data_IF_241638124233
#
_entry.id   IF_241638124233
#
_cell.length_a   1.000
_cell.length_b   1.000
_cell.length_c   1.000
_cell.angle_alpha   90.00
_cell.angle_beta   90.00
_cell.angle_gamma   90.00
#
_symmetry.space_group_name_H-M   'P 1'
#
loop_
_entity.id
_entity.type
_entity.pdbx_description
1 polymer ?
#
# COMPACT_ATOMS: atom_id res chain seq x y z
N UNK A 1 -14.78 0.00 15.84
CA UNK A 1 -14.90 -0.28 14.59
C UNK A 1 -16.25 -1.38 14.54
N UNK A 2 -18.02 -1.59 14.22
CA UNK A 2 -18.13 -2.67 14.14
C UNK A 2 -17.68 -3.38 13.01
N UNK A 3 -17.60 -4.75 13.02
CA UNK A 3 -17.13 -6.12 12.24
C UNK A 3 -17.63 -5.33 10.78
N UNK A 4 -19.25 -4.54 10.64
CA UNK A 4 -19.68 -4.38 9.68
C UNK A 4 -19.22 -3.10 8.67
N UNK A 5 -18.34 -1.82 9.83
CA UNK A 5 -17.88 -1.29 9.09
C UNK A 5 -16.44 -1.04 8.34
N UNK A 6 -15.69 -1.96 8.74
CA UNK A 6 -14.58 -2.79 8.75
C UNK A 6 -14.98 -3.21 7.08
N UNK A 7 -15.85 -4.21 6.94
CA UNK A 7 -16.23 -5.23 5.95
C UNK A 7 -16.88 -3.91 4.61
N UNK A 8 -17.67 -2.82 5.00
CA UNK A 8 -18.19 -2.06 4.23
C UNK A 8 -16.54 -1.46 3.48
N UNK A 9 -15.94 -0.56 4.45
CA UNK A 9 -14.94 0.06 3.98
C UNK A 9 -13.79 -1.11 3.17
N UNK A 10 -13.60 -2.53 3.21
CA UNK A 10 -12.79 -3.32 2.31
C UNK A 10 -13.25 -3.72 1.00
N UNK A 11 -14.63 -3.61 0.91
CA UNK A 11 -14.97 -3.84 -0.40
C UNK A 11 -15.33 -2.34 -0.94
N UNK A 12 -15.13 -1.20 -0.33
CA UNK A 12 -15.37 -0.04 -1.47
C UNK A 12 -13.85 -0.03 -1.76
N UNK A 13 -12.79 -0.23 -0.93
CA UNK A 13 -11.12 -0.24 -1.16
C UNK A 13 -11.27 -1.51 -2.47
N UNK A 14 -11.95 -2.58 -2.50
CA UNK A 14 -11.85 -3.70 -3.55
C UNK A 14 -12.84 -3.05 -4.69
N UNK A 15 -13.32 -2.25 -4.43
CA UNK A 15 -14.16 -2.22 -5.37
C UNK A 15 -13.81 -0.89 -6.63
N UNK A 16 -12.83 -0.14 -5.44
CA UNK A 16 -11.75 1.00 -5.87
C UNK A 16 -10.24 0.81 -6.65
N UNK A 17 -10.22 -0.31 -6.33
CA UNK A 17 -9.12 -0.99 -6.74
C UNK A 17 -9.53 -1.63 -8.19
N UNK A 18 -10.63 -2.49 -8.47
CA UNK A 18 -11.09 -3.00 -9.27
C UNK A 18 -11.64 -2.03 -10.92
N UNK A 19 -11.90 -0.95 -10.02
CA UNK A 19 -12.46 0.13 -11.17
C UNK A 19 -11.35 0.33 -12.33
N UNK A 20 -10.22 0.46 -12.32
CA UNK A 20 -9.07 0.70 -12.94
C UNK A 20 -8.56 -0.52 -14.20
N UNK A 21 -9.19 -1.43 -13.71
CA UNK A 21 -9.47 -2.74 -14.24
C UNK A 21 -10.19 -2.56 -15.66
N UNK A 22 -11.47 -2.48 -15.11
CA UNK A 22 -12.70 -2.29 -16.09
C UNK A 22 -12.21 -1.18 -16.73
N UNK A 23 -11.65 0.05 -16.76
CA UNK A 23 -11.50 1.07 -17.20
C UNK A 23 -10.26 1.11 -18.41
N UNK A 24 -9.55 0.11 -18.13
CA UNK A 24 -8.74 -0.33 -19.38
C UNK A 24 -8.92 -1.32 -19.95
N UNK A 25 -10.32 -2.39 -19.61
CA UNK A 25 -10.48 -3.20 -21.15
C UNK A 25 -11.52 -2.02 -22.00
N UNK A 26 -12.06 -0.66 -21.62
CA UNK A 26 -12.93 -0.62 -22.18
C UNK A 26 -12.49 0.57 -23.14
N UNK A 27 -11.02 1.44 -22.58
CA UNK A 27 -10.53 1.91 -22.83
C UNK A 27 -9.03 1.96 -24.25
N UNK A 28 -9.06 0.18 -24.46
CA UNK A 28 -8.64 -0.82 -25.61
C UNK A 28 -9.26 -0.50 -26.68
N UNK A 29 -10.82 0.29 -26.62
CA UNK A 29 -11.81 0.16 -27.69
C UNK A 29 -11.88 1.48 -28.45
N UNK A 30 -11.42 2.59 -27.55
CA UNK A 30 -11.23 3.69 -27.86
C UNK A 30 -10.03 4.23 -27.43
N UNK A 31 -9.18 5.30 -28.74
CA UNK A 31 -8.16 5.94 -28.54
C UNK A 31 -7.96 6.78 -27.34
N UNK A 32 -7.84 6.10 -26.40
CA UNK A 32 -7.81 7.35 -24.85
C UNK A 32 -6.37 8.11 -25.36
N UNK A 33 -6.61 9.50 -25.71
CA UNK A 33 -5.31 10.10 -26.26
C UNK A 33 -4.36 9.61 -24.91
N UNK A 34 -3.11 9.79 -25.31
CA UNK A 34 -1.75 9.30 -24.34
C UNK A 34 -2.20 10.65 -23.01
N UNK A 35 -2.31 11.51 -22.65
CA UNK A 35 -2.99 12.05 -21.52
C UNK A 35 -4.02 12.30 -20.62
N UNK A 36 -4.78 10.94 -21.21
CA UNK A 36 -5.85 10.37 -20.30
C UNK A 36 -5.11 9.24 -19.58
N UNK A 37 -4.55 8.29 -20.42
CA UNK A 37 -3.71 7.32 -19.93
C UNK A 37 -2.94 7.44 -18.69
N UNK A 38 -2.03 8.81 -19.19
CA UNK A 38 -1.25 9.23 -18.08
C UNK A 38 -2.06 9.85 -17.04
N UNK A 39 -2.94 10.89 -16.96
CA UNK A 39 -3.77 11.06 -15.76
C UNK A 39 -4.10 10.04 -14.76
N UNK A 40 -5.03 8.61 -15.97
CA UNK A 40 -5.58 7.29 -14.93
C UNK A 40 -4.15 6.24 -14.41
N UNK A 41 -2.75 7.09 -14.77
CA UNK A 41 -1.95 6.14 -14.32
C UNK A 41 -1.08 7.29 -13.26
N UNK A 42 -0.89 8.40 -12.71
CA UNK A 42 -0.66 9.01 -12.11
C UNK A 42 -1.56 8.65 -10.79
N UNK A 43 -2.88 9.41 -10.84
CA UNK A 43 -4.30 9.27 -9.58
C UNK A 43 -4.02 7.99 -9.36
N UNK A 44 -3.71 6.65 -9.86
CA UNK A 44 -3.85 4.76 -9.23
C UNK A 44 -2.62 5.13 -9.02
N UNK A 45 -1.11 5.12 -9.34
CA UNK A 45 -0.20 5.41 -8.31
C UNK A 45 0.05 5.96 -7.15
N UNK A 46 -0.49 7.33 -7.01
CA UNK A 46 -0.55 8.11 -5.96
C UNK A 46 -1.45 7.92 -5.24
N UNK A 47 -2.76 6.80 -5.51
CA UNK A 47 -3.95 6.15 -4.71
C UNK A 47 -3.21 5.21 -4.29
N UNK A 48 -2.57 4.10 -5.22
CA UNK A 48 -1.69 2.92 -4.31
C UNK A 48 -0.93 3.19 -3.17
N UNK A 49 0.16 4.12 -3.65
CA UNK A 49 1.18 4.40 -2.58
C UNK A 49 0.91 4.76 -1.74
N UNK A 50 -0.42 5.72 -1.79
CA UNK A 50 -0.81 6.27 -0.10
C UNK A 50 -1.57 4.87 0.86
N UNK A 51 -2.35 4.29 0.17
CA UNK A 51 -3.00 2.95 0.70
C UNK A 51 -2.07 1.88 1.37
N UNK A 52 -0.97 1.67 0.42
CA UNK A 52 0.16 0.72 0.94
C UNK A 52 1.19 1.19 2.22
N UNK A 53 1.34 2.75 1.76
CA UNK A 53 1.96 3.54 2.88
C UNK A 53 1.11 3.15 4.36
N UNK A 54 -0.40 4.19 4.29
CA UNK A 54 -0.61 3.94 5.57
C UNK A 54 -1.08 2.34 6.37
N UNK A 55 -1.27 1.87 5.52
CA UNK A 55 -1.45 0.24 6.30
C UNK A 55 -0.43 -0.40 6.57
N UNK A 56 1.11 -0.08 5.93
CA UNK A 56 2.39 -0.56 6.65
C UNK A 56 2.80 0.59 7.92
N UNK A 57 2.16 1.94 7.84
CA UNK A 57 2.13 2.57 9.20
C UNK A 57 1.42 2.05 10.23
N UNK A 58 0.10 1.85 9.88
CA UNK A 58 -0.62 0.98 10.62
C UNK A 58 0.22 -0.02 11.54
N UNK A 59 0.59 -0.87 10.75
CA UNK A 59 0.94 -2.18 10.94
C UNK A 59 2.74 -1.83 11.78
N UNK A 60 3.34 -1.44 11.58
CA UNK A 60 4.26 -1.05 12.41
C UNK A 60 3.95 -0.21 13.64
N UNK A 61 3.06 0.09 13.26
CA UNK A 61 2.48 1.13 14.77
C UNK A 61 2.33 0.29 15.99
N UNK A 62 1.67 -0.59 15.72
CA UNK A 62 1.25 -2.22 16.28
C UNK A 62 2.14 -2.56 16.73
N UNK A 63 3.21 -3.16 15.41
CA UNK A 63 4.64 -4.11 15.82
C UNK A 63 5.00 -3.26 17.32
N UNK A 64 5.85 -1.80 17.13
CA UNK A 64 6.07 -0.86 17.71
C UNK A 64 5.81 -1.21 19.44
N UNK A 65 4.26 -1.13 19.13
CA UNK A 65 4.04 -0.51 20.57
C UNK A 65 3.50 -2.17 21.33
N UNK A 66 3.15 -3.34 20.30
CA UNK A 66 3.17 -4.63 21.49
C UNK A 66 4.89 -4.65 21.55
N UNK A 67 5.98 -4.36 20.83
CA UNK A 67 7.27 -4.53 21.45
C UNK A 67 7.46 -4.34 22.71
N UNK A 68 6.77 -2.48 22.53
CA UNK A 68 7.45 -1.73 23.70
C UNK A 68 6.76 -2.44 25.25
N UNK A 69 5.35 -3.19 25.24
CA UNK A 69 4.72 -3.82 26.24
C UNK A 69 5.62 -4.94 26.59
N UNK A 70 6.06 -5.61 25.68
CA UNK A 70 6.84 -6.80 25.82
C UNK A 70 7.86 -6.77 26.53
N UNK A 71 8.60 -5.78 26.32
CA UNK A 71 9.90 -5.10 27.00
C UNK A 71 9.71 -4.64 28.08
N UNK A 72 8.71 -4.34 28.39
CA UNK A 72 8.13 -3.32 29.81
C UNK A 72 7.76 -4.63 30.32
N UNK A 73 7.24 -5.95 30.24
CA UNK A 73 7.31 -6.73 31.14
C UNK A 73 7.82 -7.88 31.11
N UNK A 74 8.79 -7.64 30.45
CA UNK A 74 10.21 -8.86 30.27
C UNK A 74 11.53 -8.44 29.86
N UNK A 75 12.08 -7.70 30.88
CA UNK A 75 13.23 -6.72 29.93
C UNK A 75 14.33 -7.56 29.92
N UNK A 76 14.42 -8.81 30.14
CA UNK A 76 15.59 -9.70 30.09
C UNK A 76 15.34 -10.00 28.32
N UNK A 77 14.31 -10.22 28.01
CA UNK A 77 13.91 -10.81 26.17
C UNK A 77 13.57 -9.24 25.44
N UNK A 78 14.46 -8.21 26.44
CA UNK A 78 14.65 -6.98 25.51
C UNK A 78 15.44 -7.07 24.08
N UNK A 79 16.29 -7.80 24.05
CA UNK A 79 17.07 -7.63 22.86
C UNK A 79 16.68 -9.04 21.85
N UNK A 80 16.34 -9.89 22.21
CA UNK A 80 15.24 -10.71 21.14
C UNK A 80 13.72 -10.35 20.43
N UNK A 81 13.09 -9.08 21.32
CA UNK A 81 12.23 -8.63 20.89
C UNK A 81 12.40 -7.19 20.12
N UNK A 82 14.18 -6.95 20.16
CA UNK A 82 14.10 -5.89 19.42
C UNK A 82 14.69 -6.64 18.22
N UNK A 83 15.56 -7.54 18.62
CA UNK A 83 15.53 -8.06 16.74
C UNK A 83 14.39 -8.86 15.82
N UNK A 84 13.42 -9.13 16.59
CA UNK A 84 12.45 -9.85 15.83
C UNK A 84 11.30 -8.32 15.19
N UNK A 85 11.65 -7.31 16.01
CA UNK A 85 10.39 -6.37 16.04
C UNK A 85 11.71 -5.58 14.60
N UNK A 86 12.93 -5.82 14.22
CA UNK A 86 13.30 -4.82 13.42
C UNK A 86 13.26 -5.62 11.90
N UNK A 87 13.33 -6.93 12.34
CA UNK A 87 13.00 -7.93 10.85
C UNK A 87 11.82 -7.62 10.54
N UNK A 88 10.93 -7.83 10.86
CA UNK A 88 9.24 -7.54 11.15
C UNK A 88 9.40 -6.08 10.39
N UNK A 89 9.69 -4.85 10.45
CA UNK A 89 9.86 -3.55 10.11
C UNK A 89 10.14 -3.55 8.78
N UNK A 90 11.15 -4.07 8.81
CA UNK A 90 11.84 -4.22 7.29
C UNK A 90 11.25 -4.98 5.83
N UNK A 91 10.11 -5.84 6.93
CA UNK A 91 9.50 -6.88 5.61
C UNK A 91 8.32 -5.78 5.27
N UNK A 92 7.67 -5.25 6.36
CA UNK A 92 7.01 -4.73 6.16
C UNK A 92 6.91 -3.38 5.54
N UNK A 93 8.22 -2.33 5.83
CA UNK A 93 8.30 -1.37 4.28
C UNK A 93 8.81 -2.20 3.20
N UNK A 94 9.51 -3.25 3.26
CA UNK A 94 9.80 -3.66 1.45
C UNK A 94 8.68 -3.81 0.61
N UNK A 95 7.51 -4.39 1.52
CA UNK A 95 6.18 -3.94 0.62
C UNK A 95 5.91 -2.83 0.25
N UNK A 96 6.28 -1.62 1.24
CA UNK A 96 5.77 -0.45 0.78
C UNK A 96 6.48 0.03 -0.14
N UNK A 97 7.66 -0.10 -0.18
CA UNK A 97 9.24 0.13 -1.61
C UNK A 97 8.64 -0.45 -2.61
N UNK A 98 8.05 -1.53 -3.24
CA UNK A 98 7.57 -2.35 -3.93
C UNK A 98 6.52 -1.69 -5.10
N UNK A 99 5.73 -0.80 -3.54
CA UNK A 99 4.69 -0.17 -4.22
C UNK A 99 5.50 1.21 -5.05
N UNK A 100 5.91 1.89 -4.36
CA UNK A 100 6.27 2.58 -4.86
C UNK A 100 7.36 2.61 -5.96
N UNK A 101 7.90 1.26 -5.95
CA UNK A 101 9.10 1.21 -6.96
C UNK A 101 7.54 1.30 -8.84
N UNK A 102 6.62 0.86 -8.57
CA UNK A 102 5.63 0.64 -9.76
C UNK A 102 4.89 2.11 -9.45
N UNK A 103 4.87 3.23 -8.15
CA UNK A 103 4.58 4.31 -8.71
C UNK A 103 5.72 5.14 -9.58
N UNK A 104 6.49 5.01 -9.12
CA UNK A 104 7.79 5.84 -9.81
C UNK A 104 7.79 5.39 -11.33
N UNK A 105 7.54 4.09 -11.76
CA UNK A 105 7.60 3.60 -13.03
C UNK A 105 6.83 4.43 -13.86
N UNK A 106 5.44 4.33 -13.18
CA UNK A 106 4.05 4.64 -13.76
C UNK A 106 4.14 5.81 -13.77
N UNK A 107 4.86 7.31 -12.63
CA UNK A 107 5.00 8.34 -13.43
C UNK A 107 6.40 9.16 -14.36
N UNK A 108 7.32 8.07 -13.98
CA UNK A 108 8.36 9.01 -14.67
C UNK A 108 8.58 8.00 -16.12
N UNK A 109 8.72 7.32 -16.32
CA UNK A 109 8.71 6.05 -17.65
C UNK A 109 7.25 5.76 -18.43
N UNK A 110 6.46 5.58 -17.80
CA UNK A 110 4.59 5.61 -18.25
C UNK A 110 5.17 4.78 -19.41
N UNK A 111 5.10 3.35 -19.27
CA UNK A 111 4.70 2.32 -20.69
C UNK A 111 4.08 2.05 -21.20
N UNK A 112 2.54 3.14 -21.23
CA UNK A 112 1.62 3.53 -21.62
C UNK A 112 1.37 4.26 -22.33
N UNK A 113 2.36 5.07 -22.42
CA UNK A 113 2.20 6.49 -22.89
C UNK A 113 3.29 6.66 -24.42
N UNK A 114 4.01 5.36 -24.53
CA UNK A 114 4.79 5.97 -25.49
C UNK A 114 4.48 5.77 -27.19
#
# INVERSE_FOLDING_TARGET
>A
MSKRSVVTFMLMLIAGAAAPLYAQETAAAGAASATEVAKWSIITAGFALAFAAGLAALAQGRAVSAAAEGIARNPTAAGDIRGSLLLGLVLIESLAIYVLLIALILFFVNPFVA
#
